data_IF_378677998572
#
_entry.id   IF_378677998572
#
_cell.length_a   1.000
_cell.length_b   1.000
_cell.length_c   1.000
_cell.angle_alpha   90.00
_cell.angle_beta   90.00
_cell.angle_gamma   90.00
#
_symmetry.space_group_name_H-M   'P 1'
#
loop_
_entity.id
_entity.type
_entity.pdbx_description
1 polymer ?
#
# COMPACT_ATOMS: atom_id res chain seq x y z
N UNK A 1 -12.70 16.45 0.64
CA UNK A 1 -12.00 16.31 1.14
C UNK A 1 -11.43 15.58 1.91
N UNK A 2 -11.64 15.59 3.24
CA UNK A 2 -11.82 14.33 4.44
C UNK A 2 -11.88 12.69 4.24
N UNK A 3 -13.03 12.57 3.56
CA UNK A 3 -13.56 11.36 3.41
C UNK A 3 -12.36 11.03 2.30
N UNK A 4 -11.95 11.08 1.05
CA UNK A 4 -10.63 10.31 0.23
C UNK A 4 -9.82 10.57 0.60
N UNK A 5 -9.12 11.28 1.86
CA UNK A 5 -7.82 11.14 2.61
C UNK A 5 -8.08 9.86 3.21
N UNK A 6 -9.12 9.67 3.95
CA UNK A 6 -9.52 8.50 4.67
C UNK A 6 -9.52 6.87 3.97
N UNK A 7 -9.64 7.42 3.09
CA UNK A 7 -9.97 6.32 1.68
C UNK A 7 -8.43 5.72 1.46
N UNK A 8 -7.63 6.45 0.72
CA UNK A 8 -6.21 6.22 0.82
C UNK A 8 -5.59 5.99 1.59
N UNK A 9 -6.15 6.67 3.52
CA UNK A 9 -4.98 6.13 4.32
C UNK A 9 -5.07 4.81 4.36
N UNK A 10 -6.58 4.55 4.16
CA UNK A 10 -7.43 2.80 4.60
C UNK A 10 -6.31 1.34 3.45
N UNK A 11 -6.54 2.21 2.61
CA UNK A 11 -5.70 1.49 0.97
C UNK A 11 -4.28 0.83 1.78
N UNK A 12 -3.68 2.36 1.68
CA UNK A 12 -2.77 2.62 2.43
C UNK A 12 -1.72 1.38 3.13
N UNK A 13 -2.82 1.60 4.37
CA UNK A 13 -2.32 0.13 5.61
C UNK A 13 -2.89 -1.11 5.15
N UNK A 14 -3.75 -0.95 4.12
CA UNK A 14 -4.06 -2.16 3.16
C UNK A 14 -2.73 -3.17 2.90
N UNK A 15 -2.51 -2.06 1.56
CA UNK A 15 -0.95 -2.54 1.56
C UNK A 15 -0.04 -2.61 2.47
N UNK A 16 0.12 -1.95 3.47
CA UNK A 16 1.91 -2.20 4.36
C UNK A 16 1.68 -3.78 5.34
N UNK A 17 -0.16 -3.70 5.25
CA UNK A 17 -0.15 -4.79 6.30
C UNK A 17 -0.11 -6.30 5.42
N UNK A 18 -0.37 -6.49 3.81
CA UNK A 18 -0.05 -7.94 2.89
C UNK A 18 1.69 -8.15 3.00
N UNK A 19 2.31 -6.25 2.46
CA UNK A 19 3.46 -6.23 2.61
C UNK A 19 4.20 -6.83 3.90
N UNK A 20 3.96 -6.90 5.12
CA UNK A 20 4.29 -7.16 6.48
C UNK A 20 4.17 -8.70 6.68
N UNK A 21 2.86 -9.26 6.00
CA UNK A 21 2.74 -10.94 5.58
C UNK A 21 3.37 -11.63 5.40
N UNK A 22 3.89 -11.28 3.69
CA UNK A 22 4.90 -11.47 2.83
C UNK A 22 6.21 -11.53 3.60
N UNK A 23 6.68 -10.41 4.40
CA UNK A 23 8.05 -10.46 4.69
C UNK A 23 7.54 -11.52 6.17
N UNK A 24 6.68 -11.81 6.88
CA UNK A 24 6.89 -12.25 7.56
C UNK A 24 7.05 -14.22 7.61
N UNK A 25 6.30 -14.56 6.25
CA UNK A 25 6.03 -15.50 5.55
C UNK A 25 7.67 -16.20 5.12
N UNK A 26 8.59 -14.66 4.51
CA UNK A 26 9.79 -15.53 3.78
C UNK A 26 10.56 -15.37 5.30
N UNK A 27 10.23 -14.93 6.38
CA UNK A 27 11.43 -15.06 7.65
C UNK A 27 11.38 -16.46 8.20
N UNK A 28 9.77 -16.72 8.41
CA UNK A 28 9.59 -18.10 8.52
C UNK A 28 10.15 -19.25 7.60
N UNK A 29 10.14 -18.70 6.62
CA UNK A 29 10.45 -20.30 5.75
C UNK A 29 12.02 -20.31 5.54
N UNK A 30 12.88 -19.08 5.95
CA UNK A 30 13.92 -18.62 6.19
C UNK A 30 14.36 -19.72 7.85
N UNK A 31 13.71 -19.21 8.61
CA UNK A 31 14.20 -20.11 9.86
C UNK A 31 14.21 -21.60 9.37
N UNK A 32 13.03 -22.41 9.05
CA UNK A 32 13.11 -23.11 8.63
C UNK A 32 13.96 -23.87 7.76
N UNK A 33 14.64 -23.31 7.01
CA UNK A 33 15.65 -23.39 6.35
C UNK A 33 17.04 -23.77 7.13
N UNK A 34 17.00 -23.00 7.94
CA UNK A 34 18.54 -23.28 8.69
C UNK A 34 18.15 -24.50 9.74
N UNK A 35 16.64 -24.91 10.15
CA UNK A 35 16.44 -26.13 10.76
C UNK A 35 16.66 -27.23 10.42
N UNK A 36 16.56 -26.99 9.22
CA UNK A 36 16.47 -28.32 8.01
C UNK A 36 17.98 -28.58 7.94
N UNK A 37 18.43 -27.49 7.36
CA UNK A 37 20.02 -27.60 7.36
C UNK A 37 20.99 -28.18 8.77
N UNK A 38 20.46 -27.55 9.91
CA UNK A 38 20.88 -28.49 11.22
C UNK A 38 20.78 -30.21 11.35
N UNK A 39 19.23 -29.91 11.16
CA UNK A 39 19.11 -31.85 11.39
C UNK A 39 19.52 -32.50 9.93
N UNK A 40 20.04 -31.99 8.51
CA UNK A 40 20.50 -32.79 7.75
C UNK A 40 22.34 -33.30 8.35
N UNK A 41 22.61 -31.58 8.73
CA UNK A 41 24.05 -32.29 9.56
C UNK A 41 24.20 -32.93 10.48
N UNK A 42 23.54 -33.02 11.49
CA UNK A 42 23.15 -33.70 12.52
C UNK A 42 23.24 -35.27 12.24
N UNK A 43 22.39 -35.72 11.12
CA UNK A 43 22.21 -37.11 10.80
C UNK A 43 23.08 -37.26 9.56
N UNK A 44 23.60 -36.25 9.11
CA UNK A 44 25.01 -36.75 7.74
C UNK A 44 24.22 -37.21 6.42
N UNK A 45 23.15 -36.41 7.08
CA UNK A 45 21.74 -37.00 5.12
C UNK A 45 21.11 -35.61 5.01
N UNK A 46 21.52 -35.18 3.79
CA UNK A 46 21.15 -33.95 2.80
C UNK A 46 20.35 -34.40 1.52
N UNK A 47 20.00 -35.49 1.33
CA UNK A 47 18.81 -36.20 0.34
C UNK A 47 17.81 -36.57 0.85
N UNK A 48 16.71 -35.60 0.41
CA UNK A 48 15.31 -35.46 0.48
C UNK A 48 14.90 -36.82 0.27
N UNK A 49 15.41 -37.98 -0.42
CA UNK A 49 14.94 -39.19 -1.60
C UNK A 49 15.51 -40.21 -0.48
N UNK A 50 16.20 -39.54 0.30
CA UNK A 50 17.13 -40.88 1.19
C UNK A 50 16.25 -41.41 2.34
N UNK A 51 16.18 -42.83 2.12
CA UNK A 51 15.48 -43.77 2.85
C UNK A 51 15.27 -43.11 4.36
N UNK A 52 16.11 -42.85 5.30
CA UNK A 52 16.68 -42.44 6.56
C UNK A 52 16.92 -40.80 6.55
N UNK A 53 16.11 -40.31 5.61
CA UNK A 53 16.54 -38.47 5.78
C UNK A 53 15.28 -38.18 7.08
N UNK A 54 15.60 -37.38 7.54
CA UNK A 54 15.25 -37.24 8.57
C UNK A 54 13.68 -36.91 8.87
N UNK A 55 12.84 -37.34 9.56
CA UNK A 55 11.28 -36.94 9.40
C UNK A 55 11.25 -36.03 9.60
N UNK A 56 11.98 -34.64 10.49
CA UNK A 56 12.01 -33.78 11.17
C UNK A 56 12.35 -32.74 9.30
N UNK A 57 12.99 -33.09 9.50
CA UNK A 57 13.50 -32.04 7.96
C UNK A 57 12.69 -32.20 6.97
N UNK A 58 12.34 -33.42 6.66
CA UNK A 58 10.89 -33.69 5.56
C UNK A 58 9.51 -32.92 5.96
N UNK A 59 8.94 -32.88 7.36
CA UNK A 59 8.18 -31.66 7.73
C UNK A 59 8.15 -30.88 7.45
N UNK A 60 9.72 -30.20 7.54
CA UNK A 60 10.19 -28.79 7.82
C UNK A 60 10.08 -28.65 6.21
N UNK A 61 10.57 -29.11 5.53
CA UNK A 61 10.64 -28.82 4.13
C UNK A 61 9.31 -28.45 3.01
N UNK A 62 8.23 -29.56 3.55
CA UNK A 62 6.96 -29.61 3.53
C UNK A 62 5.93 -28.08 4.03
N UNK A 63 6.80 -27.48 5.32
CA UNK A 63 6.05 -26.06 5.99
C UNK A 63 6.72 -25.51 4.98
N UNK A 64 7.95 -24.86 4.73
CA UNK A 64 8.46 -23.83 4.24
C UNK A 64 8.00 -24.22 2.77
N UNK A 65 8.21 -25.04 2.05
CA UNK A 65 7.32 -24.44 0.97
C UNK A 65 5.69 -23.79 0.87
N UNK A 66 5.24 -24.77 1.24
CA UNK A 66 3.71 -24.13 1.81
C UNK A 66 3.53 -22.58 1.91
N UNK A 67 4.41 -21.92 3.47
CA UNK A 67 4.77 -20.50 3.78
C UNK A 67 5.81 -19.87 2.24
N UNK A 68 6.27 -20.99 1.42
CA UNK A 68 7.16 -19.66 -0.04
C UNK A 68 5.68 -19.83 -0.74
N UNK A 69 4.95 -21.00 -1.11
CA UNK A 69 3.87 -20.83 -1.55
C UNK A 69 2.36 -19.59 -1.12
N UNK A 70 2.43 -19.44 -0.16
CA UNK A 70 1.28 -18.60 0.93
C UNK A 70 2.04 -17.10 0.62
N UNK A 71 3.26 -16.92 0.31
CA UNK A 71 3.82 -15.53 0.30
C UNK A 71 4.21 -15.47 -1.04
N UNK A 72 3.96 -16.33 -1.89
CA UNK A 72 3.52 -15.99 -3.40
C UNK A 72 2.34 -15.62 -4.29
N UNK A 73 1.13 -16.27 -3.56
CA UNK A 73 -0.09 -16.05 -3.76
C UNK A 73 -0.81 -14.76 -3.09
N UNK A 74 0.31 -14.49 -1.84
CA UNK A 74 -0.08 -13.03 -1.63
C UNK A 74 0.27 -11.71 -2.36
N UNK A 75 1.60 -11.92 -3.27
CA UNK A 75 1.95 -11.08 -4.23
C UNK A 75 0.74 -10.52 -5.26
N UNK A 76 -0.42 -11.39 -5.72
CA UNK A 76 -1.05 -11.00 -6.15
C UNK A 76 -2.10 -10.04 -5.79
N UNK A 77 -1.93 -10.23 -4.71
CA UNK A 77 -3.04 -9.70 -3.95
C UNK A 77 -2.52 -7.94 -3.54
N UNK A 78 -0.93 -8.28 -3.34
CA UNK A 78 -0.58 -7.19 -2.98
C UNK A 78 -0.69 -6.25 -4.13
N UNK A 79 -0.03 -6.46 -5.18
CA UNK A 79 -0.33 -5.74 -6.75
C UNK A 79 -2.17 -5.14 -7.00
N UNK A 80 -3.06 -5.86 -6.96
CA UNK A 80 -4.48 -5.66 -6.78
C UNK A 80 -4.19 -4.36 -5.80
N UNK A 81 -4.09 -4.63 -4.47
CA UNK A 81 -3.99 -3.66 -3.29
C UNK A 81 -3.32 -2.41 -3.17
N UNK A 82 -2.19 -2.21 -4.46
CA UNK A 82 -1.10 -1.41 -5.00
C UNK A 82 -2.06 -0.55 -6.23
N UNK A 83 -2.75 -1.52 -6.94
CA UNK A 83 -3.87 -0.72 -8.09
C UNK A 83 -4.65 0.11 -7.19
N UNK A 84 -5.32 -0.64 -6.27
CA UNK A 84 -6.48 0.37 -5.53
C UNK A 84 -6.55 1.67 -5.02
N UNK A 85 -4.70 1.57 -4.05
CA UNK A 85 -4.53 2.87 -3.58
C UNK A 85 -4.37 3.76 -4.41
N UNK A 86 -3.36 3.43 -5.71
CA UNK A 86 -2.89 4.15 -6.78
C UNK A 86 -4.14 4.97 -7.65
N UNK A 87 -5.25 4.37 -7.76
CA UNK A 87 -6.51 4.62 -8.20
C UNK A 87 -7.31 6.07 -7.08
N UNK A 88 -7.32 5.67 -5.86
CA UNK A 88 -7.74 6.32 -4.90
C UNK A 88 -7.15 7.46 -4.56
N UNK A 89 -5.60 7.37 -4.58
CA UNK A 89 -4.61 8.64 -4.73
C UNK A 89 -4.75 9.68 -5.95
N UNK A 90 -5.46 9.06 -6.92
CA UNK A 90 -5.72 9.76 -8.45
C UNK A 90 -7.08 10.65 -8.26
N UNK A 91 -7.90 9.88 -7.79
CA UNK A 91 -8.98 10.15 -7.67
C UNK A 91 -9.05 11.69 -6.61
N UNK A 92 -8.43 11.44 -5.44
CA UNK A 92 -8.27 12.81 -4.07
C UNK A 92 -7.54 13.71 -4.69
N UNK A 93 -6.71 13.70 -5.93
CA UNK A 93 -5.71 14.26 -6.23
C UNK A 93 -6.96 15.75 -7.29
N UNK A 94 -7.48 14.90 -8.12
CA UNK A 94 -8.53 15.13 -8.89
C UNK A 94 -9.93 16.20 -8.28
N UNK A 95 -10.26 15.67 -6.82
CA UNK A 95 -10.86 16.19 -6.16
C UNK A 95 -10.66 17.58 -5.50
N UNK A 96 -8.85 17.61 -5.41
CA UNK A 96 -7.81 18.32 -4.14
C UNK A 96 -7.98 19.98 -5.95
N UNK A 97 -7.97 19.30 -6.86
CA UNK A 97 -7.48 20.01 -7.75
C UNK A 97 -8.81 21.21 -8.50
N UNK A 98 -10.11 20.67 -8.31
CA UNK A 98 -11.40 21.19 -8.73
C UNK A 98 -11.34 21.93 -7.26
N UNK A 99 -11.41 21.91 -6.42
CA UNK A 99 -11.90 22.09 -5.31
C UNK A 99 -10.65 23.57 -4.94
N UNK A 100 -9.52 23.66 -5.33
CA UNK A 100 -8.63 24.59 -6.01
C UNK A 100 -8.80 25.79 -6.80
N UNK A 101 -9.58 25.06 -7.78
CA UNK A 101 -9.88 26.01 -9.01
C UNK A 101 -11.36 26.58 -8.73
N UNK A 102 -11.93 25.79 -7.96
CA UNK A 102 -13.37 27.18 -7.40
C UNK A 102 -13.34 27.64 -6.49
N UNK A 103 -12.13 27.38 -5.68
CA UNK A 103 -11.89 29.01 -4.59
C UNK A 103 -10.94 30.12 -5.30
N UNK A 104 -10.28 29.58 -6.64
CA UNK A 104 -9.34 30.54 -7.19
C UNK A 104 -10.52 31.66 -7.96
N UNK A 105 -11.82 30.62 -8.53
CA UNK A 105 -12.93 31.61 -9.07
C UNK A 105 -13.48 32.10 -8.12
N UNK A 106 -13.91 31.77 -7.23
CA UNK A 106 -14.77 32.58 -6.06
C UNK A 106 -14.33 33.42 -5.43
N UNK A 107 -12.50 33.24 -5.41
CA UNK A 107 -11.98 34.82 -5.22
C UNK A 107 -11.76 35.75 -6.19
N UNK A 108 -11.77 35.38 -7.17
CA UNK A 108 -11.77 36.33 -8.53
C UNK A 108 -12.83 37.16 -8.53
N UNK A 109 -14.26 36.23 -8.14
CA UNK A 109 -15.27 37.06 -8.26
C UNK A 109 -15.76 38.25 -7.74
N UNK A 110 -15.26 37.87 -6.06
CA UNK A 110 -15.48 38.40 -5.17
C UNK A 110 -14.52 39.65 -5.41
N UNK A 111 -13.12 39.74 -5.54
CA UNK A 111 -11.92 40.66 -6.08
C UNK A 111 -13.15 41.91 -6.81
N UNK A 112 -13.77 41.31 -8.20
CA UNK A 112 -14.09 41.93 -9.11
C UNK A 112 -15.48 42.48 -8.57
N UNK A 113 -16.39 42.08 -7.80
CA UNK A 113 -17.42 42.64 -7.08
C UNK A 113 -17.14 43.64 -6.48
N UNK A 114 -15.71 44.24 -5.89
CA UNK A 114 -15.14 44.93 -5.00
C UNK A 114 -14.89 45.96 -5.92
N UNK A 115 -14.31 45.55 -6.72
CA UNK A 115 -13.54 46.50 -7.74
C UNK A 115 -14.90 47.41 -8.44
N UNK A 116 -15.94 46.76 -9.00
CA UNK A 116 -16.86 46.94 -8.94
C UNK A 116 -17.87 48.33 -8.53
N UNK A 117 -17.34 47.87 -7.12
CA UNK A 117 -18.72 48.94 -5.96
C UNK A 117 -17.71 49.88 -5.62
N UNK A 118 -16.21 49.86 -5.94
CA UNK A 118 -15.03 51.28 -5.69
C UNK A 118 -15.16 51.96 -6.37
N UNK A 119 -15.43 51.51 -8.11
CA UNK A 119 -15.53 52.19 -9.23
C UNK A 119 -17.11 53.72 -8.87
N UNK A 120 -18.63 52.80 -8.69
CA UNK A 120 -19.48 52.92 -8.64
C UNK A 120 -19.49 54.12 -7.23
N UNK A 121 -18.26 54.29 -6.31
CA UNK A 121 -18.22 55.04 -5.30
C UNK A 121 -17.64 56.26 -5.88
N UNK A 122 -16.38 55.74 -6.22
CA UNK A 122 -15.97 57.11 -6.73
C UNK A 122 -16.25 58.25 -8.38
N UNK A 123 -17.23 57.09 -8.84
CA UNK A 123 -18.15 57.74 -10.05
C UNK A 123 -19.07 58.85 -8.65
N UNK A 124 -19.39 58.49 -8.46
CA UNK A 124 -20.38 59.60 -7.10
C UNK A 124 -19.85 60.42 -6.43
N UNK A 125 -18.56 60.39 -6.07
CA UNK A 125 -18.03 61.84 -5.17
C UNK A 125 -17.04 62.62 -6.31
N UNK A 126 -17.45 62.30 -7.84
CA UNK A 126 -16.51 63.51 -8.40
C UNK A 126 -17.70 64.16 -8.95
N UNK A 127 -19.33 64.23 -9.10
CA UNK A 127 -20.08 64.99 -9.46
C UNK A 127 -20.84 65.68 -8.56
#
# INVERSE_FOLDING_TARGET
MRLKRFQVDEKRRRVSQIEMMIADFHRMATDLDREIQSEETRAGISDPAHFAYPTYAKAALGRRDNLRQSADNLKGQLDEAKAELQEAFEDMKKVEILDDRERASERAAEAARDQSMMDSIGLRSRA
#
